data_IF_509361459611
#
_entry.id   IF_509361459611
#
_cell.length_a   1.000
_cell.length_b   1.000
_cell.length_c   1.000
_cell.angle_alpha   90.00
_cell.angle_beta   90.00
_cell.angle_gamma   90.00
#
_symmetry.space_group_name_H-M   'P 1'
#
loop_
_entity.id
_entity.type
_entity.pdbx_description
1 polymer ?
#
# COMPACT_ATOMS: atom_id res chain seq x y z
N UNK A 1 -20.02 18.52 -28.85
CA UNK A 1 -21.59 17.78 -30.27
C UNK A 1 -21.32 16.27 -29.85
N UNK A 2 -21.99 15.67 -29.25
CA UNK A 2 -22.40 14.27 -29.07
C UNK A 2 -22.88 13.79 -30.56
N UNK A 3 -22.39 12.88 -31.04
CA UNK A 3 -23.12 11.91 -32.39
C UNK A 3 -23.66 11.27 -31.38
N UNK A 4 -25.06 10.72 -32.19
CA UNK A 4 -26.28 10.00 -31.30
C UNK A 4 -26.03 8.91 -32.68
N UNK A 5 -24.72 8.07 -31.80
CA UNK A 5 -24.93 6.33 -32.96
C UNK A 5 -26.05 5.31 -32.62
N UNK A 6 -26.76 5.03 -33.51
CA UNK A 6 -26.83 3.91 -34.14
C UNK A 6 -28.83 2.66 -33.18
N UNK A 7 -29.30 3.45 -33.49
CA UNK A 7 -30.80 3.01 -33.36
C UNK A 7 -30.96 1.12 -33.77
N UNK A 8 -30.58 0.15 -32.91
CA UNK A 8 -30.95 -1.18 -33.22
C UNK A 8 -32.44 -1.33 -33.02
N UNK A 9 -32.94 -2.44 -33.77
CA UNK A 9 -34.52 -2.39 -34.00
C UNK A 9 -34.38 -3.62 -33.07
N UNK A 10 -35.19 -3.73 -32.10
CA UNK A 10 -35.60 -5.52 -31.84
C UNK A 10 -36.60 -5.72 -32.35
N UNK A 11 -36.78 -7.12 -33.01
CA UNK A 11 -38.06 -7.50 -33.88
C UNK A 11 -38.33 -8.63 -32.71
N UNK A 12 -39.82 -8.51 -32.05
CA UNK A 12 -40.40 -9.86 -31.64
C UNK A 12 -41.52 -9.56 -32.42
N UNK A 13 -41.78 -10.87 -32.83
CA UNK A 13 -43.06 -11.41 -33.35
C UNK A 13 -43.29 -10.85 -34.73
N UNK A 14 -42.33 -10.48 -35.47
CA UNK A 14 -42.73 -10.04 -36.68
C UNK A 14 -43.17 -8.30 -37.19
N UNK A 15 -43.58 -7.69 -36.10
CA UNK A 15 -43.49 -6.25 -35.73
C UNK A 15 -42.06 -5.56 -35.57
N UNK A 16 -41.70 -4.86 -36.23
CA UNK A 16 -40.86 -4.02 -35.95
C UNK A 16 -41.05 -2.21 -35.40
N UNK A 17 -41.00 -2.50 -34.26
CA UNK A 17 -41.13 -1.81 -32.97
C UNK A 17 -40.14 -0.34 -33.37
N UNK A 18 -40.23 1.07 -33.89
CA UNK A 18 -39.73 1.86 -33.71
C UNK A 18 -39.33 1.91 -32.10
N UNK A 19 -38.11 2.08 -32.33
CA UNK A 19 -37.16 2.04 -30.39
C UNK A 19 -37.72 3.57 -30.23
N UNK A 20 -39.17 3.30 -29.44
CA UNK A 20 -39.68 4.43 -29.05
C UNK A 20 -38.66 5.22 -27.83
N UNK A 21 -38.97 6.65 -27.91
CA UNK A 21 -38.08 6.90 -26.80
C UNK A 21 -38.52 6.32 -25.59
N UNK A 22 -39.78 6.29 -25.05
CA UNK A 22 -40.30 5.43 -24.08
C UNK A 22 -39.79 4.19 -23.79
N UNK A 23 -39.52 3.66 -24.73
CA UNK A 23 -38.84 1.96 -24.45
C UNK A 23 -37.39 2.11 -23.74
N UNK A 24 -36.68 2.93 -24.49
CA UNK A 24 -35.56 3.50 -24.28
C UNK A 24 -35.35 4.14 -22.82
N UNK A 25 -36.28 4.77 -22.34
CA UNK A 25 -36.07 5.85 -21.19
C UNK A 25 -36.77 4.37 -19.91
N UNK A 26 -37.84 3.32 -20.27
CA UNK A 26 -38.56 2.44 -19.88
C UNK A 26 -37.22 1.27 -18.70
N UNK A 27 -36.01 0.94 -20.10
CA UNK A 27 -35.16 -0.49 -19.88
C UNK A 27 -33.81 0.19 -19.38
N UNK A 28 -32.77 1.20 -19.71
CA UNK A 28 -32.00 1.17 -18.90
C UNK A 28 -31.61 3.02 -19.31
N UNK A 29 -31.88 3.81 -20.22
CA UNK A 29 -31.16 4.70 -20.22
C UNK A 29 -30.38 6.23 -19.32
N UNK A 30 -31.81 5.80 -18.55
CA UNK A 30 -31.06 7.03 -17.18
C UNK A 30 -30.12 5.90 -16.16
N UNK A 31 -30.00 4.60 -16.38
CA UNK A 31 -28.89 4.23 -15.18
C UNK A 31 -28.05 3.92 -16.02
N UNK A 32 -27.54 3.83 -17.35
CA UNK A 32 -26.47 3.60 -17.74
C UNK A 32 -25.92 5.85 -18.12
N UNK A 33 -26.79 6.26 -17.78
CA UNK A 33 -26.16 7.79 -17.84
C UNK A 33 -25.77 8.24 -16.23
N UNK A 34 -26.09 7.64 -15.19
CA UNK A 34 -26.20 7.97 -14.14
C UNK A 34 -24.69 7.38 -13.66
N UNK A 35 -24.61 6.05 -14.18
CA UNK A 35 -23.50 5.30 -13.81
C UNK A 35 -22.03 6.04 -14.60
N UNK A 36 -22.40 6.41 -15.72
CA UNK A 36 -21.24 6.95 -16.50
C UNK A 36 -20.67 8.34 -15.79
N UNK A 37 -22.05 9.00 -15.69
CA UNK A 37 -22.03 10.19 -14.73
C UNK A 37 -21.25 10.57 -13.38
N UNK A 38 -21.45 8.81 -12.86
CA UNK A 38 -20.83 8.72 -11.46
C UNK A 38 -19.29 8.41 -11.68
N UNK A 39 -19.10 7.77 -12.92
CA UNK A 39 -17.74 7.46 -12.83
C UNK A 39 -17.03 8.81 -13.50
N UNK A 40 -17.23 9.91 -14.20
CA UNK A 40 -16.17 10.62 -14.96
C UNK A 40 -16.52 11.56 -13.23
N UNK A 41 -17.66 11.96 -12.76
CA UNK A 41 -17.44 12.56 -11.55
C UNK A 41 -16.23 11.74 -9.93
N UNK A 42 -16.16 10.23 -10.24
CA UNK A 42 -15.26 9.74 -9.60
C UNK A 42 -13.61 10.03 -9.64
N UNK A 43 -13.73 9.91 -11.18
CA UNK A 43 -12.30 10.35 -12.09
C UNK A 43 -11.95 11.63 -11.71
N UNK A 44 -13.11 12.67 -11.27
CA UNK A 44 -12.47 14.26 -11.53
C UNK A 44 -12.01 14.16 -9.56
N UNK A 45 -12.77 14.20 -9.15
CA UNK A 45 -11.98 13.84 -8.00
C UNK A 45 -11.07 13.10 -7.31
N UNK A 46 -10.61 11.82 -8.16
CA UNK A 46 -9.75 11.22 -8.26
C UNK A 46 -8.14 12.55 -8.73
N UNK A 47 -8.35 12.99 -9.81
CA UNK A 47 -7.72 13.64 -10.52
C UNK A 47 -7.22 15.05 -9.50
N UNK A 48 -8.39 15.55 -8.95
CA UNK A 48 -8.36 16.79 -7.87
C UNK A 48 -7.23 16.37 -6.60
N UNK A 49 -7.65 15.27 -6.16
CA UNK A 49 -6.90 14.86 -5.08
C UNK A 49 -5.62 14.49 -5.51
N UNK A 50 -5.33 13.84 -6.20
CA UNK A 50 -4.17 13.59 -7.33
C UNK A 50 -3.01 15.41 -6.95
N UNK A 51 -3.77 16.07 -7.70
CA UNK A 51 -3.47 17.70 -7.96
C UNK A 51 -3.07 17.91 -6.63
N UNK A 52 -4.09 18.19 -5.49
CA UNK A 52 -3.62 18.46 -4.32
C UNK A 52 -2.67 17.66 -3.51
N UNK A 53 -2.66 16.52 -3.95
CA UNK A 53 -1.26 16.20 -3.02
C UNK A 53 0.00 16.53 -3.23
N UNK A 54 0.04 16.69 -5.05
CA UNK A 54 1.33 17.09 -5.88
C UNK A 54 1.20 18.94 -5.48
N UNK A 55 0.53 19.41 -4.98
CA UNK A 55 0.82 20.90 -4.80
C UNK A 55 1.07 20.81 -3.44
N UNK A 56 0.47 19.81 -2.31
CA UNK A 56 0.96 19.55 -0.98
C UNK A 56 2.30 18.93 -0.76
N UNK A 57 3.09 18.96 -1.69
CA UNK A 57 4.34 18.29 -1.67
C UNK A 57 5.58 19.25 -1.29
N UNK A 58 5.28 19.82 0.27
CA UNK A 58 6.69 20.53 0.51
C UNK A 58 7.79 19.82 -0.17
N UNK A 59 8.51 20.45 -0.98
CA UNK A 59 9.77 20.21 -1.41
C UNK A 59 10.88 19.78 -0.65
N UNK A 60 11.58 19.03 -0.10
CA UNK A 60 12.57 18.24 0.75
C UNK A 60 13.63 19.00 0.47
N UNK A 61 13.52 20.20 1.74
CA UNK A 61 14.59 20.70 1.96
C UNK A 61 16.15 20.13 2.29
N UNK A 62 17.14 20.62 2.09
CA UNK A 62 18.42 19.65 3.09
C UNK A 62 18.17 19.29 4.29
N UNK A 63 17.69 20.18 5.22
CA UNK A 63 17.26 19.75 6.22
C UNK A 63 16.96 18.59 7.06
N UNK A 64 15.69 18.35 5.54
CA UNK A 64 14.53 17.52 5.84
C UNK A 64 15.16 16.41 5.70
N UNK A 65 16.27 15.83 4.59
CA UNK A 65 16.71 14.87 4.45
C UNK A 65 17.39 14.18 5.54
N UNK A 66 17.93 15.63 5.98
CA UNK A 66 19.15 14.91 6.62
C UNK A 66 18.96 14.27 8.50
N UNK A 67 17.35 15.17 8.79
CA UNK A 67 16.75 14.85 9.82
C UNK A 67 16.10 13.11 9.38
N UNK A 68 15.68 12.96 7.82
CA UNK A 68 15.34 11.51 7.48
C UNK A 68 16.24 10.66 7.24
N UNK A 69 17.64 10.91 7.00
CA UNK A 69 18.93 10.17 7.01
C UNK A 69 19.17 9.48 8.44
N UNK A 70 19.15 7.98 8.32
CA UNK A 70 20.30 6.83 9.37
C UNK A 70 21.26 6.71 8.70
N UNK A 71 22.33 6.69 8.98
CA UNK A 71 23.38 6.61 7.94
C UNK A 71 23.40 4.74 8.31
N UNK A 72 24.14 4.07 7.34
CA UNK A 72 24.38 2.70 7.96
C UNK A 72 24.87 2.75 8.73
N UNK A 73 24.60 2.18 10.09
CA UNK A 73 25.44 1.80 11.51
C UNK A 73 26.21 0.77 10.78
N UNK A 74 27.56 1.17 11.08
CA UNK A 74 28.77 0.08 11.08
C UNK A 74 28.79 -0.52 12.35
N UNK A 75 28.13 -2.14 12.38
CA UNK A 75 28.54 -2.99 13.37
C UNK A 75 29.62 -2.86 13.73
N UNK A 76 30.08 -1.60 14.62
CA UNK A 76 31.33 -1.54 15.04
C UNK A 76 31.24 -3.23 16.55
N UNK A 77 32.08 -4.07 16.67
CA UNK A 77 31.86 -4.90 17.40
C UNK A 77 31.71 -4.65 18.66
N UNK A 78 30.42 -5.22 19.56
CA UNK A 78 30.13 -4.53 20.70
C UNK A 78 31.82 -4.79 21.54
N UNK A 79 32.03 -4.03 22.70
CA UNK A 79 33.53 -3.75 23.04
C UNK A 79 33.43 -4.74 23.83
N UNK A 80 34.64 -5.91 24.02
CA UNK A 80 34.51 -7.07 24.48
C UNK A 80 36.06 -7.37 25.08
N UNK A 81 36.45 -7.66 26.49
CA UNK A 81 37.27 -8.18 26.77
C UNK A 81 37.94 -8.86 26.14
N UNK A 82 39.50 -8.84 25.56
CA UNK A 82 40.04 -10.08 24.80
C UNK A 82 39.80 -11.40 25.29
N UNK A 83 40.30 -11.35 26.99
CA UNK A 83 40.10 -12.35 27.42
C UNK A 83 38.84 -13.49 27.33
N UNK A 84 37.41 -12.62 27.15
CA UNK A 84 36.43 -13.46 27.25
C UNK A 84 36.07 -14.02 25.49
N UNK A 85 36.70 -13.64 24.21
CA UNK A 85 36.63 -13.75 23.07
C UNK A 85 36.94 -15.56 22.84
N UNK A 86 37.42 -16.42 23.87
CA UNK A 86 37.62 -18.02 23.68
C UNK A 86 37.11 -18.53 24.62
N UNK A 87 36.03 -17.91 25.84
CA UNK A 87 35.49 -18.28 26.46
C UNK A 87 33.93 -18.61 26.00
N UNK A 88 33.11 -19.61 26.26
CA UNK A 88 31.53 -18.88 25.75
C UNK A 88 31.14 -18.64 27.26
N UNK A 89 29.60 -18.57 26.85
CA UNK A 89 28.68 -17.73 28.13
C UNK A 89 29.08 -19.42 29.03
N UNK A 90 29.01 -18.92 30.36
CA UNK A 90 29.12 -19.47 31.41
C UNK A 90 27.51 -19.71 31.72
N UNK A 91 26.63 -19.16 31.82
CA UNK A 91 25.39 -19.28 31.91
C UNK A 91 24.62 -19.33 30.30
N UNK A 92 23.56 -20.82 30.94
CA UNK A 92 22.58 -20.80 29.66
C UNK A 92 21.23 -20.78 30.50
N UNK A 93 20.60 -19.59 30.04
CA UNK A 93 19.36 -19.03 30.49
C UNK A 93 17.90 -19.92 29.71
N UNK A 94 18.33 -20.55 28.60
CA UNK A 94 17.35 -21.61 28.09
C UNK A 94 17.40 -23.02 28.99
N UNK A 95 16.36 -23.54 29.31
CA UNK A 95 16.28 -25.05 29.63
C UNK A 95 16.58 -26.29 28.87
N UNK A 96 16.72 -25.99 27.39
CA UNK A 96 16.97 -27.10 26.67
C UNK A 96 17.67 -26.12 25.24
N UNK A 97 18.28 -26.79 24.56
CA UNK A 97 18.78 -26.15 23.31
C UNK A 97 17.93 -25.73 22.19
N UNK A 98 16.92 -26.83 22.15
CA UNK A 98 15.51 -26.50 20.96
C UNK A 98 14.83 -25.47 21.43
N UNK A 99 14.40 -25.27 23.07
CA UNK A 99 14.55 -23.71 23.29
C UNK A 99 14.89 -22.22 22.90
N UNK A 100 16.24 -22.69 23.01
CA UNK A 100 17.18 -21.37 22.66
C UNK A 100 17.39 -21.14 21.39
N UNK A 101 17.49 -22.22 20.16
CA UNK A 101 16.82 -22.18 19.06
C UNK A 101 15.79 -21.55 18.46
N UNK A 102 14.73 -22.19 19.19
CA UNK A 102 12.99 -21.39 18.96
C UNK A 102 13.25 -19.98 19.11
N UNK A 103 13.76 -19.43 20.36
CA UNK A 103 13.54 -18.32 20.53
C UNK A 103 14.72 -16.78 19.93
N UNK A 104 15.75 -17.43 19.37
CA UNK A 104 16.34 -16.53 18.21
C UNK A 104 15.72 -16.77 17.01
N UNK A 105 15.46 -17.68 16.36
CA UNK A 105 13.88 -17.63 15.26
C UNK A 105 13.40 -17.19 15.18
N UNK A 106 11.88 -17.02 16.72
CA UNK A 106 11.44 -15.90 16.62
C UNK A 106 11.74 -14.30 17.05
N UNK A 107 12.72 -14.08 17.67
CA UNK A 107 13.32 -12.83 17.67
C UNK A 107 14.03 -12.63 16.33
N UNK A 108 15.08 -13.49 15.27
CA UNK A 108 14.97 -13.13 14.22
C UNK A 108 13.94 -12.51 13.45
N UNK A 109 12.82 -13.06 13.43
CA UNK A 109 11.67 -13.38 12.83
C UNK A 109 11.10 -11.87 12.91
N UNK A 110 11.09 -11.42 14.07
CA UNK A 110 10.59 -10.09 14.76
C UNK A 110 11.46 -8.77 14.20
N UNK A 111 12.94 -9.24 14.66
CA UNK A 111 13.91 -8.26 13.93
C UNK A 111 13.56 -7.47 12.76
N UNK A 112 13.08 -8.57 11.78
CA UNK A 112 12.89 -7.60 10.70
C UNK A 112 11.64 -6.16 10.28
N UNK A 113 10.82 -6.76 11.44
CA UNK A 113 10.07 -5.15 11.59
C UNK A 113 10.66 -4.29 12.27
N UNK A 114 11.84 -3.94 12.52
CA UNK A 114 12.11 -3.67 13.79
C UNK A 114 13.48 -2.69 13.54
N UNK A 115 13.20 -1.82 13.93
CA UNK A 115 15.06 -0.60 13.12
C UNK A 115 15.91 -0.87 14.51
N UNK A 116 16.87 -0.28 13.99
CA UNK A 116 18.15 -0.46 14.70
C UNK A 116 18.85 -1.98 14.32
N UNK A 117 20.29 -1.63 14.57
CA UNK A 117 21.07 -3.34 14.26
C UNK A 117 20.96 -4.09 14.83
N UNK A 118 20.09 -4.38 16.18
CA UNK A 118 20.10 -5.40 17.04
C UNK A 118 18.72 -6.26 16.93
N UNK A 119 17.69 -5.03 15.83
CA UNK A 119 16.12 -5.78 15.70
C UNK A 119 15.60 -5.14 17.30
N UNK A 120 15.94 -4.42 17.84
CA UNK A 120 15.39 -4.13 19.39
C UNK A 120 14.90 -2.87 18.95
N UNK A 121 14.67 -2.02 18.55
CA UNK A 121 14.17 -1.07 18.22
C UNK A 121 12.94 -0.72 18.28
N UNK A 122 12.17 0.35 17.75
CA UNK A 122 10.62 0.83 17.08
C UNK A 122 10.49 0.18 16.27
N UNK A 123 9.15 -0.60 16.36
CA UNK A 123 8.71 -1.04 14.81
C UNK A 123 8.77 0.16 13.71
N UNK A 124 8.72 -0.46 12.65
CA UNK A 124 8.88 0.53 11.13
C UNK A 124 6.92 0.17 11.12
N UNK A 125 6.34 1.49 11.62
CA UNK A 125 4.86 1.66 11.40
C UNK A 125 5.77 2.09 10.22
N UNK A 126 4.84 1.33 8.53
CA UNK A 126 5.20 1.76 7.76
C UNK A 126 3.39 2.29 7.33
#
# INVERSE_FOLDING_TARGET
MPVLENNKTHTVNGKAWPSTPIGDLLEHRYQRQWVEQQRLAQEAICLKSKEKIKKSKVQSTRTTLLRKYQPPEDPAPLWHLPRFQKIGPHLDTFQTPEMRQKAFSAHNSDAVARRGLHGLGIYNIG
#
